data_IF_240265471470
#
_entry.id   IF_240265471470
#
_cell.length_a   1.000
_cell.length_b   1.000
_cell.length_c   1.000
_cell.angle_alpha   90.00
_cell.angle_beta   90.00
_cell.angle_gamma   90.00
#
_symmetry.space_group_name_H-M   'P 1'
#
loop_
_entity.id
_entity.type
_entity.pdbx_description
1 polymer ?
#
# COMPACT_ATOMS: atom_id res chain seq x y z
N UNK A 1 -2.43 -23.92 43.75
CA UNK A 1 -1.92 -23.48 42.35
C UNK A 1 -1.14 -24.91 42.48
N UNK A 2 -0.69 -25.35 41.26
CA UNK A 2 -0.25 -26.02 40.45
C UNK A 2 1.29 -25.92 40.35
N UNK A 3 2.27 -27.18 39.95
CA UNK A 3 3.99 -26.88 40.07
C UNK A 3 4.09 -27.62 38.69
N UNK A 4 5.34 -27.22 37.95
CA UNK A 4 5.13 -28.01 36.51
C UNK A 4 6.85 -27.40 36.41
N UNK A 5 7.79 -28.04 35.59
CA UNK A 5 8.91 -27.57 34.91
C UNK A 5 9.10 -26.30 34.07
N UNK A 6 9.98 -25.43 34.49
CA UNK A 6 9.73 -24.29 33.93
C UNK A 6 9.70 -24.11 32.36
N UNK A 7 10.47 -25.06 32.11
CA UNK A 7 10.48 -25.47 30.29
C UNK A 7 9.19 -25.41 29.55
N UNK A 8 8.20 -26.13 30.51
CA UNK A 8 6.87 -26.25 29.74
C UNK A 8 5.96 -25.10 29.93
N UNK A 9 6.57 -24.37 30.57
CA UNK A 9 5.71 -22.86 30.23
C UNK A 9 6.34 -21.90 29.24
N UNK A 10 5.29 -22.42 28.01
CA UNK A 10 5.92 -21.77 26.55
C UNK A 10 5.19 -20.04 26.46
N UNK A 11 5.66 -19.27 25.92
CA UNK A 11 4.95 -18.32 25.28
C UNK A 11 3.75 -18.49 24.65
N UNK A 12 3.23 -17.68 24.69
CA UNK A 12 1.66 -18.20 24.15
C UNK A 12 1.79 -17.45 22.36
N UNK A 13 1.15 -18.28 21.37
CA UNK A 13 1.73 -17.97 19.94
C UNK A 13 0.67 -16.54 19.86
N UNK A 14 -0.27 -16.10 19.99
CA UNK A 14 -0.92 -14.83 20.57
C UNK A 14 -0.49 -13.79 20.98
N UNK A 15 1.00 -13.51 21.56
CA UNK A 15 1.78 -12.95 22.62
C UNK A 15 1.71 -11.79 21.79
N UNK A 16 1.68 -10.50 22.40
CA UNK A 16 1.58 -8.93 22.04
C UNK A 16 3.01 -8.32 21.88
N UNK A 17 3.98 -8.64 22.97
CA UNK A 17 4.99 -8.03 23.01
C UNK A 17 5.97 -8.90 22.43
N UNK A 18 7.06 -8.56 21.92
CA UNK A 18 8.04 -9.00 20.78
C UNK A 18 9.34 -8.18 21.44
N UNK A 19 9.27 -7.34 22.29
CA UNK A 19 10.05 -5.83 22.89
C UNK A 19 9.95 -5.81 24.37
N UNK A 20 11.49 -6.16 24.98
CA UNK A 20 10.96 -5.83 26.62
C UNK A 20 12.45 -4.36 26.78
N UNK A 21 12.08 -3.92 27.64
CA UNK A 21 12.98 -3.22 28.73
C UNK A 21 13.54 -3.86 29.78
N UNK A 22 15.06 -3.99 29.39
CA UNK A 22 15.51 -4.69 30.32
C UNK A 22 15.82 -3.86 31.79
N UNK A 23 15.32 -3.28 32.14
CA UNK A 23 15.87 -2.15 33.69
C UNK A 23 14.56 -2.59 34.02
N UNK A 24 13.43 -2.72 33.52
CA UNK A 24 12.59 -3.03 34.24
C UNK A 24 12.26 -4.45 34.46
N UNK A 25 12.90 -5.38 33.61
CA UNK A 25 13.12 -6.98 33.73
C UNK A 25 14.01 -7.46 35.06
N UNK A 26 15.29 -6.63 35.01
CA UNK A 26 16.21 -6.72 36.04
C UNK A 26 15.44 -6.51 37.59
N UNK A 27 14.84 -5.38 37.70
CA UNK A 27 14.02 -4.69 38.95
C UNK A 27 13.18 -6.07 39.00
N UNK A 28 12.52 -6.60 38.01
CA UNK A 28 11.16 -7.37 38.77
C UNK A 28 12.21 -8.79 39.17
N UNK A 29 13.50 -9.35 37.87
CA UNK A 29 14.43 -10.32 38.59
C UNK A 29 15.30 -10.37 40.13
N UNK A 30 15.47 -9.38 40.45
CA UNK A 30 15.74 -9.03 41.62
C UNK A 30 14.86 -8.97 42.76
N UNK A 31 13.47 -8.93 42.38
CA UNK A 31 12.36 -9.09 43.38
C UNK A 31 11.95 -10.89 43.73
N UNK A 32 12.37 -11.24 42.39
CA UNK A 32 11.89 -12.58 42.50
C UNK A 32 13.21 -13.68 43.05
N UNK A 33 13.85 -12.78 43.41
CA UNK A 33 15.48 -13.33 43.33
C UNK A 33 15.25 -13.42 45.24
N UNK A 34 15.04 -12.45 45.66
CA UNK A 34 14.88 -11.78 47.07
C UNK A 34 13.46 -12.39 47.69
N UNK A 35 12.38 -12.56 47.38
CA UNK A 35 10.70 -13.10 47.91
C UNK A 35 10.38 -13.97 46.90
N UNK A 36 10.47 -14.71 46.14
CA UNK A 36 9.90 -15.26 44.88
C UNK A 36 8.92 -14.33 44.55
N UNK A 37 7.93 -15.60 43.35
CA UNK A 37 7.00 -15.23 42.53
C UNK A 37 5.61 -14.85 43.88
N UNK A 38 5.42 -13.28 43.87
CA UNK A 38 4.14 -12.30 44.50
C UNK A 38 3.06 -13.81 44.48
N UNK A 39 2.08 -14.26 45.39
CA UNK A 39 1.05 -15.45 45.23
C UNK A 39 -0.29 -14.52 44.67
N UNK A 40 -0.24 -12.96 45.24
CA UNK A 40 -1.11 -12.37 44.08
C UNK A 40 -1.06 -11.74 43.08
N UNK A 41 0.19 -12.25 42.38
CA UNK A 41 0.75 -11.91 41.02
C UNK A 41 1.47 -13.17 40.60
N UNK A 42 0.82 -14.12 40.58
CA UNK A 42 0.82 -15.58 39.98
C UNK A 42 1.13 -15.52 38.21
N UNK A 43 1.86 -16.67 37.47
CA UNK A 43 2.11 -16.92 36.75
C UNK A 43 0.60 -18.09 36.27
N UNK A 44 -0.09 -17.65 35.39
CA UNK A 44 -1.18 -18.15 34.71
C UNK A 44 -1.33 -18.66 33.34
N UNK A 45 -1.36 -19.79 33.25
CA UNK A 45 -1.05 -20.86 31.54
C UNK A 45 -1.78 -21.56 31.74
N UNK A 46 -2.31 -22.01 30.18
CA UNK A 46 -3.25 -22.76 29.45
C UNK A 46 -2.39 -24.37 29.32
N UNK A 47 -3.56 -25.34 29.24
CA UNK A 47 -2.69 -26.36 29.22
C UNK A 47 -2.68 -26.79 27.32
N UNK A 48 -1.29 -27.20 26.69
CA UNK A 48 -1.49 -27.02 25.49
C UNK A 48 -0.03 -28.52 25.35
N UNK A 49 -0.94 -29.71 24.45
CA UNK A 49 -0.12 -30.92 24.66
C UNK A 49 0.21 -31.28 25.68
N UNK A 50 1.29 -31.65 26.16
CA UNK A 50 2.54 -31.88 27.04
C UNK A 50 3.10 -30.93 27.86
N UNK A 51 2.73 -29.63 27.43
CA UNK A 51 3.01 -28.50 27.96
C UNK A 51 2.12 -27.15 28.57
N UNK A 52 2.16 -26.11 28.48
CA UNK A 52 1.53 -24.93 28.92
C UNK A 52 1.93 -23.95 27.96
N UNK A 53 0.66 -22.85 27.78
CA UNK A 53 0.60 -21.65 27.15
C UNK A 53 0.73 -20.34 28.09
N UNK A 54 1.44 -19.73 28.07
CA UNK A 54 1.28 -18.51 29.20
C UNK A 54 0.19 -17.32 28.93
N UNK A 55 -0.35 -17.70 29.85
CA UNK A 55 -1.62 -16.29 29.39
C UNK A 55 -1.14 -15.35 29.94
N UNK A 56 -0.77 -15.36 31.27
CA UNK A 56 -0.46 -14.10 31.76
C UNK A 56 0.44 -14.28 32.91
N UNK A 57 1.99 -13.04 33.20
CA UNK A 57 2.88 -13.54 33.75
C UNK A 57 4.20 -13.90 32.98
N UNK A 58 3.89 -13.62 31.43
CA UNK A 58 5.40 -13.38 30.55
C UNK A 58 6.63 -13.47 30.97
N UNK A 59 6.50 -12.05 31.86
CA UNK A 59 7.78 -11.38 32.13
C UNK A 59 8.28 -12.03 33.72
N UNK A 60 7.16 -12.61 34.48
CA UNK A 60 7.48 -12.87 35.46
C UNK A 60 8.33 -14.54 35.43
N UNK A 61 7.70 -14.98 34.34
CA UNK A 61 8.46 -16.39 33.96
C UNK A 61 9.94 -16.01 33.89
N UNK A 62 10.00 -15.02 33.03
CA UNK A 62 11.47 -14.60 32.84
C UNK A 62 11.62 -14.19 33.46
N UNK A 63 11.70 -13.43 34.38
CA UNK A 63 12.16 -12.59 35.85
C UNK A 63 12.47 -14.37 36.75
N UNK A 64 11.91 -15.42 36.59
CA UNK A 64 12.35 -16.54 37.38
C UNK A 64 13.48 -17.64 36.85
N UNK A 65 13.41 -17.16 35.76
CA UNK A 65 14.57 -17.52 35.01
C UNK A 65 16.04 -17.26 35.55
N UNK A 66 15.89 -15.68 35.04
CA UNK A 66 16.93 -14.61 35.75
C UNK A 66 17.44 -14.74 37.43
N UNK A 67 16.58 -15.35 38.39
CA UNK A 67 16.49 -15.55 39.37
C UNK A 67 17.19 -16.40 39.73
N UNK A 68 16.73 -17.21 38.83
CA UNK A 68 17.80 -18.98 39.28
C UNK A 68 19.48 -18.45 38.22
N UNK A 69 19.38 -17.60 37.94
CA UNK A 69 20.91 -17.49 37.69
C UNK A 69 21.55 -16.44 38.28
N UNK A 70 20.43 -15.95 39.01
CA UNK A 70 21.32 -14.96 40.41
C UNK A 70 21.72 -15.35 41.46
N UNK A 71 21.28 -16.59 41.94
CA UNK A 71 21.54 -17.99 42.93
C UNK A 71 22.34 -18.45 42.93
N UNK A 72 22.30 -18.81 41.00
CA UNK A 72 24.47 -19.37 40.85
C UNK A 72 25.21 -18.43 40.99
N UNK A 73 25.14 -17.27 40.40
CA UNK A 73 25.96 -16.39 40.82
C UNK A 73 26.48 -15.51 42.04
N UNK A 74 25.36 -15.50 43.36
CA UNK A 74 25.37 -15.29 44.88
C UNK A 74 26.17 -16.36 45.67
N UNK A 75 26.11 -17.54 45.17
CA UNK A 75 26.70 -18.81 45.54
C UNK A 75 28.14 -18.27 45.11
N UNK A 76 28.45 -17.99 43.93
CA UNK A 76 29.80 -17.42 43.37
C UNK A 76 30.45 -16.28 43.80
N UNK A 77 29.82 -15.78 45.03
CA UNK A 77 29.70 -14.19 44.80
C UNK A 77 29.36 -13.99 46.61
N UNK A 78 29.89 -14.98 47.28
CA UNK A 78 29.12 -14.43 48.68
C UNK A 78 29.44 -13.27 49.66
N UNK A 79 30.48 -12.60 49.26
CA UNK A 79 30.87 -11.27 49.94
C UNK A 79 30.25 -9.85 49.01
N UNK A 80 29.71 -10.27 47.75
CA UNK A 80 28.88 -9.52 47.00
C UNK A 80 27.40 -9.27 47.77
N UNK A 81 26.82 -7.72 48.03
CA UNK A 81 25.24 -7.92 48.02
C UNK A 81 24.68 -7.43 46.72
N UNK A 82 23.50 -7.66 46.26
CA UNK A 82 22.98 -8.28 44.73
C UNK A 82 22.24 -6.90 45.01
N UNK A 83 22.70 -5.94 44.57
CA UNK A 83 22.20 -4.67 43.89
C UNK A 83 21.20 -4.45 42.95
N UNK A 84 20.25 -3.86 43.08
CA UNK A 84 19.77 -3.46 41.22
C UNK A 84 20.20 -3.14 40.10
N UNK A 85 21.52 -2.49 40.53
CA UNK A 85 22.91 -2.15 39.30
C UNK A 85 23.52 -3.28 38.81
N UNK A 86 23.46 -4.48 40.02
CA UNK A 86 24.37 -5.49 40.05
C UNK A 86 23.69 -6.83 38.99
N UNK A 87 22.77 -6.75 39.25
CA UNK A 87 21.76 -7.38 38.46
C UNK A 87 21.13 -6.73 37.01
N UNK A 88 20.90 -5.30 37.13
CA UNK A 88 21.08 -4.46 35.77
C UNK A 88 22.71 -5.15 34.96
N UNK A 89 23.71 -4.66 35.28
CA UNK A 89 24.56 -5.04 34.53
C UNK A 89 24.57 -6.01 34.46
N UNK A 90 24.22 -7.80 35.23
CA UNK A 90 24.14 -8.99 34.58
C UNK A 90 23.76 -9.08 33.88
N UNK A 91 22.40 -8.98 33.94
CA UNK A 91 21.45 -8.83 32.09
C UNK A 91 21.96 -8.01 30.90
N UNK A 92 22.51 -6.63 30.78
CA UNK A 92 22.79 -6.24 29.81
C UNK A 92 24.07 -6.73 29.29
N UNK A 93 25.00 -6.88 30.39
CA UNK A 93 26.62 -8.14 29.60
C UNK A 93 25.92 -9.74 28.94
N UNK A 94 25.17 -9.95 29.67
CA UNK A 94 24.34 -11.53 29.12
C UNK A 94 23.88 -11.35 27.96
N UNK A 95 22.85 -10.46 27.73
CA UNK A 95 22.09 -10.02 26.89
C UNK A 95 22.99 -9.22 25.05
N UNK A 96 24.63 -8.46 26.34
CA UNK A 96 25.09 -8.09 24.92
C UNK A 96 26.44 -9.34 23.96
N UNK A 97 26.43 -10.18 25.44
CA UNK A 97 27.31 -11.46 24.43
C UNK A 97 26.58 -12.51 23.95
N UNK A 98 24.96 -12.68 24.24
CA UNK A 98 24.31 -13.70 23.79
C UNK A 98 23.49 -12.67 22.01
N UNK A 99 23.51 -11.23 21.80
CA UNK A 99 22.90 -10.74 20.73
C UNK A 99 21.68 -10.58 21.17
N UNK A 100 20.39 -11.00 21.59
CA UNK A 100 19.47 -10.73 22.20
C UNK A 100 19.10 -11.32 23.36
N UNK A 101 17.64 -10.54 24.34
CA UNK A 101 17.16 -11.46 25.54
C UNK A 101 16.45 -12.71 24.95
N UNK A 102 15.80 -12.71 23.98
CA UNK A 102 15.25 -13.78 23.52
C UNK A 102 16.47 -15.48 23.80
N UNK A 103 17.52 -15.11 23.25
CA UNK A 103 18.78 -15.89 23.12
C UNK A 103 18.87 -15.98 24.65
N UNK A 104 19.34 -15.55 25.54
CA UNK A 104 19.09 -15.34 26.61
C UNK A 104 18.23 -16.51 27.74
N UNK A 105 17.13 -15.73 27.44
CA UNK A 105 15.54 -16.67 27.97
C UNK A 105 16.08 -18.03 27.67
N UNK A 106 16.21 -18.57 26.01
CA UNK A 106 16.43 -19.62 25.62
C UNK A 106 17.87 -20.55 26.36
N UNK A 107 18.99 -19.84 26.41
CA UNK A 107 20.03 -20.72 27.25
C UNK A 107 19.78 -20.89 28.82
N UNK A 108 18.82 -19.66 29.47
CA UNK A 108 18.38 -20.05 30.59
C UNK A 108 17.75 -21.25 30.73
N UNK A 109 16.62 -21.86 29.77
CA UNK A 109 15.92 -22.52 29.86
C UNK A 109 16.76 -23.84 29.83
N UNK A 110 17.46 -23.60 28.61
CA UNK A 110 18.26 -25.34 28.92
C UNK A 110 18.72 -25.63 29.91
N UNK A 111 19.66 -24.27 31.02
CA UNK A 111 20.57 -24.55 32.11
C UNK A 111 19.25 -24.71 33.52
N UNK A 112 17.88 -24.12 33.40
CA UNK A 112 16.98 -24.11 34.39
C UNK A 112 15.94 -24.62 34.40
N UNK A 113 15.92 -24.94 33.06
CA UNK A 113 14.09 -25.92 32.04
C UNK A 113 13.78 -27.25 33.63
N UNK A 114 13.95 -27.84 34.29
CA UNK A 114 13.87 -28.60 34.98
C UNK A 114 13.54 -28.12 36.40
N UNK A 115 13.62 -26.70 36.53
CA UNK A 115 13.61 -26.57 37.88
C UNK A 115 12.41 -26.34 37.81
N UNK A 116 11.53 -26.07 39.14
CA UNK A 116 9.79 -26.59 39.27
C UNK A 116 9.54 -24.61 39.47
N UNK A 117 8.57 -24.35 38.92
CA UNK A 117 7.72 -22.78 39.40
C UNK A 117 5.89 -23.33 39.66
N UNK A 118 5.77 -22.55 40.32
CA UNK A 118 4.27 -22.70 40.96
C UNK A 118 3.12 -21.77 39.59
N UNK A 119 2.42 -22.16 39.57
CA UNK A 119 1.57 -21.63 38.08
C UNK A 119 -0.05 -21.63 38.41
N UNK A 120 -0.99 -20.95 37.87
CA UNK A 120 -2.36 -21.27 38.09
C UNK A 120 -2.68 -21.82 36.72
N UNK A 121 -3.15 -22.89 36.92
CA UNK A 121 -3.94 -23.54 34.84
C UNK A 121 -5.13 -22.61 34.82
N UNK A 122 -5.14 -21.87 33.50
CA UNK A 122 -6.16 -21.31 33.37
C UNK A 122 -7.47 -22.28 32.69
N UNK A 123 -8.35 -21.89 32.93
CA UNK A 123 -9.57 -22.65 32.40
C UNK A 123 -10.10 -21.63 31.25
N UNK A 124 -10.51 -22.10 30.44
CA UNK A 124 -10.96 -21.88 29.30
C UNK A 124 -11.25 -22.28 27.49
N UNK A 125 -11.68 -21.92 26.73
CA UNK A 125 -11.22 -22.80 25.08
C UNK A 125 -10.02 -21.39 24.51
N UNK A 126 -9.34 -21.47 23.27
CA UNK A 126 -8.75 -21.12 22.90
C UNK A 126 -9.22 -19.28 22.90
N UNK A 127 -10.63 -19.13 22.09
CA UNK A 127 -10.82 -17.60 22.36
C UNK A 127 -11.08 -16.64 23.50
N UNK A 128 -11.28 -17.37 24.94
CA UNK A 128 -11.28 -17.18 26.12
C UNK A 128 -9.68 -16.60 26.70
N UNK A 129 -8.60 -18.19 26.06
CA UNK A 129 -7.27 -17.83 26.48
C UNK A 129 -6.53 -16.58 25.46
N UNK A 130 -6.92 -16.42 24.29
CA UNK A 130 -6.35 -15.21 23.86
C UNK A 130 -6.87 -14.09 24.11
N UNK A 131 -8.56 -13.84 24.97
CA UNK A 131 -8.89 -12.73 25.43
C UNK A 131 -7.93 -12.21 26.60
N UNK A 132 -7.99 -13.64 27.59
CA UNK A 132 -7.23 -13.11 28.90
C UNK A 132 -6.10 -12.63 28.50
N UNK A 133 -5.10 -13.20 27.68
CA UNK A 133 -3.61 -12.71 27.44
C UNK A 133 -3.83 -10.74 26.97
N UNK A 134 -4.64 -11.02 26.79
CA UNK A 134 -4.99 -9.53 25.76
C UNK A 134 -4.88 -8.58 27.15
N UNK A 135 -6.28 -8.97 27.84
CA UNK A 135 -6.28 -8.01 29.15
C UNK A 135 -5.36 -7.96 30.24
N UNK A 136 -4.72 -9.30 30.18
CA UNK A 136 -3.34 -9.04 31.22
C UNK A 136 -2.39 -7.99 30.43
N UNK A 137 -2.04 -7.96 29.21
CA UNK A 137 -1.19 -7.56 28.88
C UNK A 137 -1.02 -5.95 28.17
N UNK A 138 -1.98 -5.53 28.40
CA UNK A 138 -2.52 -4.32 27.40
C UNK A 138 -2.23 -3.31 29.23
N UNK A 139 -2.00 -2.16 28.59
CA UNK A 139 -1.74 -1.18 29.84
C UNK A 139 -0.54 -0.51 30.03
N UNK A 140 0.61 -1.36 29.97
CA UNK A 140 1.36 -1.83 31.20
C UNK A 140 3.03 -1.22 30.03
N UNK A 141 2.98 -1.21 28.98
CA UNK A 141 4.15 -0.55 28.11
C UNK A 141 4.13 -0.07 27.18
N UNK A 142 5.31 0.29 26.61
CA UNK A 142 5.24 0.98 24.99
C UNK A 142 4.45 -0.31 24.04
N UNK A 143 3.03 0.01 23.72
CA UNK A 143 2.52 -0.77 22.90
C UNK A 143 3.67 -1.20 21.28
N UNK A 144 3.93 -2.91 21.53
CA UNK A 144 4.21 -3.37 19.81
C UNK A 144 2.84 -3.56 19.35
N UNK A 145 2.63 -1.79 18.02
CA UNK A 145 1.74 -1.82 17.74
C UNK A 145 1.79 -2.94 16.47
N UNK A 146 2.68 -3.81 15.68
CA UNK A 146 2.63 -4.95 15.07
C UNK A 146 2.02 -6.00 15.67
N UNK A 147 2.84 -6.39 17.27
CA UNK A 147 2.36 -7.94 17.58
C UNK A 147 0.90 -7.31 18.57
N UNK A 148 0.84 -6.53 18.64
CA UNK A 148 -0.44 -6.18 18.92
C UNK A 148 -1.81 -6.65 17.90
N UNK A 149 -1.59 -5.94 16.58
CA UNK A 149 -1.97 -6.66 15.56
C UNK A 149 -2.00 -8.36 14.80
N UNK A 150 -1.01 -8.73 15.37
CA UNK A 150 -0.97 -10.09 15.07
C UNK A 150 -1.94 -10.69 16.29
N UNK A 151 -1.76 -10.40 17.84
CA UNK A 151 -2.53 -10.75 18.86
C UNK A 151 -4.37 -10.92 18.43
N UNK A 152 -4.54 -9.35 17.92
CA UNK A 152 -6.11 -9.51 17.35
C UNK A 152 -6.17 -10.08 16.72
N UNK A 153 -4.84 -10.61 15.64
CA UNK A 153 -5.91 -11.50 14.73
C UNK A 153 -5.72 -12.59 14.75
N UNK A 154 -5.08 -13.58 15.84
CA UNK A 154 -5.07 -14.29 16.47
C UNK A 154 -6.55 -14.61 17.09
N UNK A 155 -7.25 -13.54 17.94
CA UNK A 155 -8.00 -14.23 18.24
C UNK A 155 -9.66 -13.73 17.59
N UNK A 156 -9.69 -13.02 16.58
CA UNK A 156 -10.55 -12.81 15.26
C UNK A 156 -10.80 -14.44 14.98
N UNK A 157 -9.58 -15.05 14.79
CA UNK A 157 -9.07 -16.33 14.62
C UNK A 157 -9.82 -17.25 14.96
N UNK A 158 -9.85 -17.17 16.32
CA UNK A 158 -10.30 -18.14 17.76
C UNK A 158 -11.63 -17.93 17.68
N UNK A 159 -12.67 -16.90 16.65
CA UNK A 159 -13.98 -16.36 16.82
C UNK A 159 -14.50 -15.82 17.69
N UNK A 160 -13.88 -14.44 17.75
CA UNK A 160 -14.07 -13.54 18.78
C UNK A 160 -14.12 -12.44 17.94
N UNK A 161 -15.15 -11.58 18.23
CA UNK A 161 -15.21 -10.25 17.15
C UNK A 161 -14.71 -8.85 17.52
N UNK A 162 -14.66 -8.30 16.89
CA UNK A 162 -13.61 -6.88 16.80
C UNK A 162 -14.51 -6.50 18.15
N UNK A 163 -15.60 -6.05 18.71
CA UNK A 163 -16.48 -5.36 19.72
C UNK A 163 -16.28 -6.53 21.30
N UNK A 164 -15.97 -7.94 20.97
CA UNK A 164 -14.99 -8.31 22.12
C UNK A 164 -14.31 -8.49 22.68
N UNK A 165 -12.97 -8.21 21.66
CA UNK A 165 -11.81 -7.80 21.65
C UNK A 165 -11.74 -6.10 22.32
N UNK A 166 -12.52 -5.23 21.85
CA UNK A 166 -11.97 -4.06 21.98
C UNK A 166 -12.86 -3.69 23.65
N UNK A 167 -14.38 -4.40 23.96
CA UNK A 167 -14.52 -4.51 25.14
C UNK A 167 -13.50 -5.06 26.12
N UNK A 168 -12.91 -6.22 25.94
CA UNK A 168 -11.91 -6.81 26.63
C UNK A 168 -10.68 -6.41 27.10
N UNK A 169 -10.27 -5.50 25.99
CA UNK A 169 -8.98 -4.38 26.43
C UNK A 169 -9.28 -3.32 26.75
N UNK A 170 -10.60 -2.87 27.39
CA UNK A 170 -11.27 -1.25 27.28
C UNK A 170 -10.41 -0.43 26.34
N UNK A 171 -10.95 -0.76 24.95
CA UNK A 171 -10.61 0.30 23.67
C UNK A 171 -11.85 0.12 22.81
N UNK A 172 -11.73 1.45 21.86
CA UNK A 172 -12.53 1.90 20.62
C UNK A 172 -12.59 0.43 19.73
N UNK A 173 -13.49 -0.11 19.54
CA UNK A 173 -13.94 -1.06 18.41
C UNK A 173 -12.92 -0.40 17.27
N UNK A 174 -12.99 0.99 16.72
CA UNK A 174 -12.13 1.03 15.86
C UNK A 174 -10.30 0.83 16.12
N UNK A 175 -10.03 0.51 17.34
CA UNK A 175 -8.47 0.94 17.79
C UNK A 175 -8.44 -0.32 17.30
N UNK A 176 -9.21 -1.65 17.31
CA UNK A 176 -8.94 -2.86 17.23
C UNK A 176 -9.48 -3.37 15.18
N UNK A 177 -10.18 -2.68 14.86
CA UNK A 177 -10.51 -2.53 13.25
C UNK A 177 -8.87 -1.54 12.60
N UNK A 178 -8.16 -1.18 13.06
CA UNK A 178 -7.31 -0.42 12.38
C UNK A 178 -5.70 -1.31 12.51
N UNK A 179 -5.87 -1.68 13.82
CA UNK A 179 -4.72 -2.98 14.01
C UNK A 179 -5.12 -4.00 12.92
N UNK A 180 -6.37 -4.82 13.44
CA UNK A 180 -6.33 -5.85 12.38
C UNK A 180 -6.19 -5.46 11.04
N UNK A 181 -6.57 -4.10 10.36
CA UNK A 181 -6.04 -3.88 8.63
C UNK A 181 -4.59 -3.82 8.69
N UNK A 182 -3.79 -3.42 9.54
CA UNK A 182 -1.95 -3.47 9.63
C UNK A 182 -1.63 -5.24 8.82
N UNK A 183 -2.62 -5.87 9.58
CA UNK A 183 -2.09 -7.42 9.12
C UNK A 183 -2.90 -7.70 7.49
N UNK A 184 -3.26 -6.71 6.66
CA UNK A 184 -3.89 -6.95 6.05
C UNK A 184 -3.44 -5.94 4.23
N UNK A 185 -2.80 -4.55 5.04
CA UNK A 185 -1.62 -3.92 3.86
C UNK A 185 -0.16 -4.57 3.61
N UNK A 186 0.51 -4.15 2.65
CA UNK A 186 1.91 -4.70 2.62
C UNK A 186 2.85 -4.52 4.13
N UNK A 187 3.91 -5.44 4.63
CA UNK A 187 4.74 -4.86 5.28
C UNK A 187 5.17 -3.66 5.76
N UNK A 188 5.64 -2.91 4.80
CA UNK A 188 6.77 -1.92 4.29
C UNK A 188 5.66 -0.75 5.16
N UNK A 189 4.45 -0.72 4.15
CA UNK A 189 3.47 0.09 5.03
C UNK A 189 3.16 0.06 6.36
N UNK A 190 2.42 -1.20 6.77
CA UNK A 190 2.49 -1.29 8.19
C UNK A 190 3.55 -0.66 9.29
N UNK A 191 5.12 -1.14 8.48
CA UNK A 191 6.08 -0.64 9.62
C UNK A 191 6.07 1.10 9.77
N UNK A 192 5.78 1.61 8.51
CA UNK A 192 5.79 3.55 8.90
C UNK A 192 4.74 3.87 9.36
N UNK A 193 3.46 2.96 9.58
CA UNK A 193 2.56 3.49 10.26
C UNK A 193 2.90 2.57 12.19
N UNK A 194 3.62 1.70 12.07
CA UNK A 194 3.91 1.26 13.24
C UNK A 194 5.05 2.09 14.21
N UNK A 195 6.28 2.47 13.11
CA UNK A 195 7.28 4.00 13.20
C UNK A 195 6.58 4.92 13.79
N UNK A 196 4.83 5.55 13.41
CA UNK A 196 4.32 6.80 13.77
C UNK A 196 4.83 7.56 12.64
N UNK A 197 4.90 7.03 11.74
CA UNK A 197 4.98 8.17 10.77
C UNK A 197 3.63 8.23 9.81
N UNK A 198 2.70 7.61 9.84
CA UNK A 198 1.27 7.56 9.64
C UNK A 198 0.57 7.30 10.37
N UNK A 199 -0.43 7.90 10.85
CA UNK A 199 -1.25 7.61 11.59
C UNK A 199 -2.20 6.51 11.76
N UNK A 200 -2.32 5.41 12.75
CA UNK A 200 -2.94 4.11 12.30
C UNK A 200 -4.34 3.70 11.85
N UNK A 201 -5.43 5.22 11.75
CA UNK A 201 -6.25 5.04 11.00
C UNK A 201 -6.16 4.77 9.45
N UNK A 202 -4.83 5.29 9.13
CA UNK A 202 -4.46 5.21 7.40
C UNK A 202 -4.35 3.66 7.09
N UNK A 203 -4.01 2.48 7.44
CA UNK A 203 -3.84 1.25 8.08
C UNK A 203 -5.39 0.86 6.99
N UNK A 204 -7.17 1.15 8.08
CA UNK A 204 -8.05 0.63 7.70
C UNK A 204 -8.13 1.43 6.20
N UNK A 205 -7.85 2.53 6.32
CA UNK A 205 -8.18 3.18 4.60
C UNK A 205 -8.05 2.16 3.81
N UNK A 206 -6.39 2.04 3.61
CA UNK A 206 -5.71 1.00 2.42
C UNK A 206 -6.38 -0.17 2.24
N UNK A 207 -6.73 -0.57 3.78
CA UNK A 207 -7.17 -2.15 3.31
C UNK A 207 -8.45 -2.33 3.00
N UNK A 208 -9.14 -1.30 2.93
CA UNK A 208 -10.54 -0.76 2.67
C UNK A 208 -10.77 -1.28 1.24
N UNK A 209 -9.74 -1.15 0.41
CA UNK A 209 -9.35 -1.26 -1.18
C UNK A 209 -9.42 -2.31 -1.57
N UNK A 210 -10.10 -2.90 -2.52
CA UNK A 210 -9.87 -4.40 -3.74
C UNK A 210 -8.39 -4.09 -3.68
N UNK A 211 -8.09 -5.71 -4.43
CA UNK A 211 -6.93 -5.19 -4.87
C UNK A 211 -7.06 -5.56 -6.44
N UNK A 212 -6.42 -5.07 -7.31
CA UNK A 212 -4.90 -4.55 -7.14
C UNK A 212 -4.80 -3.17 -6.58
N UNK A 213 -5.75 -2.26 -6.61
CA UNK A 213 -5.96 -0.73 -5.89
C UNK A 213 -5.07 -0.76 -4.76
N UNK A 214 -4.99 -1.47 -3.46
CA UNK A 214 -4.81 -1.54 -2.27
C UNK A 214 -3.60 -1.38 -2.54
N UNK A 215 -2.47 -2.95 -2.64
CA UNK A 215 -1.47 -2.58 -2.98
C UNK A 215 -0.63 -1.51 -4.01
N UNK A 216 -1.74 -0.81 -5.10
CA UNK A 216 -1.37 0.19 -5.77
C UNK A 216 -1.39 1.86 -5.12
N UNK A 217 -2.61 1.76 -4.08
CA UNK A 217 -2.39 2.67 -3.20
C UNK A 217 -1.27 2.72 -2.45
N UNK A 218 -1.07 1.55 -1.52
CA UNK A 218 0.01 1.04 -1.09
C UNK A 218 1.77 2.15 -1.79
N UNK A 219 1.91 1.27 -2.77
CA UNK A 219 3.08 1.67 -3.44
C UNK A 219 3.28 3.00 -3.59
N UNK A 220 2.08 3.92 -4.38
CA UNK A 220 2.03 5.23 -4.14
C UNK A 220 2.61 5.84 -2.70
N UNK A 221 1.84 5.26 -1.61
CA UNK A 221 1.91 5.98 -0.43
C UNK A 221 3.57 5.81 -0.09
N UNK A 222 3.89 4.53 -0.11
CA UNK A 222 5.92 4.11 -0.18
C UNK A 222 6.53 5.13 -0.85
N UNK A 223 6.10 5.32 -1.80
CA UNK A 223 7.10 6.21 -3.02
C UNK A 223 6.93 7.83 -2.41
N UNK A 224 6.30 8.30 -1.32
CA UNK A 224 6.09 9.56 -0.91
C UNK A 224 6.38 9.42 0.55
N UNK A 225 6.77 10.19 0.73
CA UNK A 225 7.48 10.41 2.59
C UNK A 225 6.63 11.31 3.22
N UNK A 226 6.29 10.87 4.56
CA UNK A 226 5.73 11.73 5.52
C UNK A 226 5.87 12.66 5.96
N UNK A 227 5.28 14.43 5.99
CA UNK A 227 5.77 15.39 6.75
C UNK A 227 6.67 15.08 7.80
N UNK A 228 7.68 16.20 7.61
CA UNK A 228 8.87 16.32 8.38
C UNK A 228 9.95 15.44 8.55
N UNK A 229 10.48 14.59 7.91
CA UNK A 229 11.35 13.58 7.41
C UNK A 229 12.35 14.32 6.36
N UNK A 230 12.48 15.48 6.60
CA UNK A 230 13.53 16.14 5.60
C UNK A 230 13.59 16.43 4.37
N UNK A 231 13.19 15.42 3.76
CA UNK A 231 13.14 15.32 2.37
C UNK A 231 12.15 16.56 1.56
N UNK A 232 12.33 17.18 0.28
CA UNK A 232 11.82 18.29 -0.58
C UNK A 232 10.67 17.78 -1.41
N UNK A 233 10.21 16.46 -1.55
CA UNK A 233 9.44 15.83 -2.25
C UNK A 233 8.07 16.38 -1.80
N UNK A 234 6.96 16.27 -2.42
CA UNK A 234 4.99 16.65 -1.94
C UNK A 234 4.91 15.90 -1.14
N UNK A 235 4.67 16.19 0.73
CA UNK A 235 4.17 15.53 1.64
C UNK A 235 2.89 15.00 1.61
N UNK A 236 3.07 13.78 1.61
CA UNK A 236 1.69 13.03 1.62
C UNK A 236 0.64 12.83 2.95
N UNK A 237 -0.03 13.35 3.20
CA UNK A 237 -0.85 13.85 4.48
C UNK A 237 -1.69 12.80 4.68
N UNK A 238 -2.25 12.40 5.83
CA UNK A 238 -2.84 11.14 6.16
C UNK A 238 -4.79 11.35 5.30
N UNK A 239 -4.93 12.70 5.69
CA UNK A 239 -6.21 13.12 4.79
C UNK A 239 -6.04 13.22 3.29
N UNK A 240 -5.12 13.36 2.92
CA UNK A 240 -4.85 13.25 1.10
C UNK A 240 -4.94 11.32 0.74
N UNK A 241 -4.25 10.62 1.97
CA UNK A 241 -4.66 9.41 1.41
C UNK A 241 -6.14 8.96 1.59
N UNK A 242 -6.49 9.15 2.48
CA UNK A 242 -8.12 9.07 2.56
C UNK A 242 -8.62 9.44 1.55
N UNK A 243 -9.07 10.68 0.98
CA UNK A 243 -8.99 11.54 -0.43
C UNK A 243 -9.06 10.40 -1.46
N UNK A 244 -7.80 10.46 -1.69
CA UNK A 244 -6.76 9.12 -2.94
C UNK A 244 -7.68 7.81 -2.69
N UNK A 245 -7.81 7.48 -1.76
CA UNK A 245 -8.67 5.92 -1.57
C UNK A 245 -9.98 6.05 -1.65
N UNK A 246 -11.00 7.37 -1.54
CA UNK A 246 -11.94 7.39 -1.76
C UNK A 246 -12.45 7.22 -3.04
N UNK A 247 -11.45 8.59 -4.14
CA UNK A 247 -12.37 8.07 -5.53
C UNK A 247 -11.25 6.85 -5.82
N UNK A 248 -10.10 6.34 -5.24
CA UNK A 248 -9.41 5.34 -6.59
C UNK A 248 -10.34 3.93 -6.20
N UNK A 249 -11.28 3.58 -5.21
CA UNK A 249 -12.33 2.63 -4.61
C UNK A 249 -13.31 2.46 -5.82
N UNK A 250 -13.78 3.59 -5.84
CA UNK A 250 -14.94 4.06 -6.84
C UNK A 250 -14.70 4.25 -8.58
N UNK A 251 -13.06 4.92 -8.38
CA UNK A 251 -12.74 4.64 -10.08
C UNK A 251 -12.74 3.27 -10.79
N UNK A 252 -13.34 3.54 -12.33
CA UNK A 252 -13.58 2.16 -12.67
C UNK A 252 -12.00 1.66 -13.76
N UNK A 253 -11.59 2.87 -13.82
CA UNK A 253 -10.34 3.31 -14.84
C UNK A 253 -11.01 3.71 -16.00
N UNK A 254 -9.93 4.10 -16.96
CA UNK A 254 -10.49 4.35 -18.14
C UNK A 254 -11.26 3.64 -18.96
N UNK A 255 -12.10 3.80 -19.21
CA UNK A 255 -13.60 3.10 -19.95
C UNK A 255 -13.94 4.27 -21.32
N UNK A 256 -14.16 3.31 -22.49
CA UNK A 256 -15.12 3.64 -23.54
C UNK A 256 -16.77 3.72 -23.15
N UNK A 257 -17.77 4.37 -23.76
CA UNK A 257 -17.69 5.34 -24.44
C UNK A 257 -16.85 6.61 -23.47
N UNK A 258 -16.29 7.60 -24.27
CA UNK A 258 -15.70 8.58 -23.78
C UNK A 258 -16.86 9.77 -24.19
N UNK A 259 -17.46 10.84 -23.30
CA UNK A 259 -17.79 11.77 -23.80
C UNK A 259 -16.60 13.01 -24.41
N UNK A 260 -16.59 13.08 -25.88
CA UNK A 260 -15.39 13.73 -26.49
C UNK A 260 -15.83 15.19 -27.37
N UNK A 261 -15.09 16.23 -27.60
CA UNK A 261 -15.74 17.09 -27.86
C UNK A 261 -15.20 17.26 -29.54
N UNK A 262 -14.08 16.87 -29.83
CA UNK A 262 -13.26 17.19 -30.71
C UNK A 262 -12.81 15.58 -31.44
N UNK A 263 -12.94 15.41 -32.34
CA UNK A 263 -12.68 14.22 -33.24
C UNK A 263 -10.95 13.14 -32.71
N UNK A 264 -9.72 14.04 -32.78
CA UNK A 264 -8.98 14.15 -32.23
C UNK A 264 -8.79 13.60 -30.86
N UNK A 265 -9.65 14.26 -30.09
CA UNK A 265 -9.56 14.17 -28.79
C UNK A 265 -10.16 12.50 -28.57
N UNK A 266 -11.09 12.10 -29.27
CA UNK A 266 -11.09 10.50 -28.99
C UNK A 266 -10.60 9.58 -30.02
N UNK A 267 -9.59 10.25 -30.25
CA UNK A 267 -8.54 9.28 -30.58
C UNK A 267 -7.46 8.81 -29.60
N UNK A 268 -7.08 9.95 -29.59
CA UNK A 268 -6.32 10.42 -28.18
C UNK A 268 -6.90 9.75 -26.60
N UNK A 269 -8.14 9.95 -26.69
CA UNK A 269 -8.71 8.62 -25.69
C UNK A 269 -8.84 7.37 -26.02
N UNK A 270 -9.02 6.99 -27.21
CA UNK A 270 -9.21 5.59 -27.48
C UNK A 270 -7.28 4.90 -26.97
N UNK A 271 -6.74 5.41 -27.94
CA UNK A 271 -5.07 5.15 -27.26
C UNK A 271 -4.65 5.05 -25.85
N UNK A 272 -5.37 6.35 -24.92
CA UNK A 272 -5.05 6.38 -23.83
C UNK A 272 -5.94 5.09 -22.68
N UNK A 273 -7.40 4.54 -23.10
CA UNK A 273 -7.89 3.90 -23.01
C UNK A 273 -7.17 2.19 -23.30
N UNK A 274 -6.97 2.38 -24.15
CA UNK A 274 -5.96 0.81 -24.55
C UNK A 274 -4.59 0.72 -24.09
N UNK A 275 -4.10 2.00 -23.57
CA UNK A 275 -2.58 2.41 -23.02
C UNK A 275 -3.16 1.84 -21.36
N UNK A 276 -3.40 2.17 -20.92
CA UNK A 276 -4.15 1.97 -19.38
C UNK A 276 -4.81 0.92 -19.43
N UNK A 277 -5.30 -0.44 -20.56
CA UNK A 277 -6.09 -1.49 -20.50
C UNK A 277 -4.60 -2.62 -20.52
N UNK A 278 -3.45 -2.37 -21.54
CA UNK A 278 -2.52 -2.80 -21.67
C UNK A 278 -1.68 -2.95 -20.41
N UNK A 279 -1.36 -1.84 -19.52
CA UNK A 279 -0.78 -1.33 -18.70
C UNK A 279 -1.43 -2.25 -17.20
N UNK A 280 -2.89 -1.87 -17.34
CA UNK A 280 -3.47 -2.76 -16.01
C UNK A 280 -3.33 -4.75 -16.32
N UNK A 281 -3.64 -4.95 -17.21
CA UNK A 281 -3.32 -5.94 -17.65
C UNK A 281 -2.21 -6.74 -17.47
N UNK A 282 -0.46 -6.00 -17.67
CA UNK A 282 0.70 -6.61 -17.42
C UNK A 282 1.13 -6.42 -16.57
N UNK A 283 1.26 -4.92 -15.38
CA UNK A 283 1.64 -4.80 -14.31
C UNK A 283 0.21 -4.03 -13.37
N UNK A 284 -0.67 -4.58 -12.83
CA UNK A 284 -2.14 -4.14 -12.20
C UNK A 284 -1.76 -3.42 -11.36
N UNK A 285 -0.80 -3.58 -10.32
CA UNK A 285 0.03 -3.16 -9.39
C UNK A 285 0.45 -1.67 -9.49
N UNK A 286 1.37 -1.39 -10.48
CA UNK A 286 2.29 -0.17 -10.59
C UNK A 286 0.74 0.71 -11.71
N UNK A 287 -0.26 0.05 -12.35
CA UNK A 287 -1.62 1.23 -12.76
C UNK A 287 -2.38 1.77 -12.28
N UNK A 288 -2.40 0.79 -10.89
CA UNK A 288 -2.96 1.53 -10.07
C UNK A 288 -2.37 2.13 -8.55
N UNK A 289 -1.20 2.30 -8.66
CA UNK A 289 -0.05 3.18 -8.46
C UNK A 289 0.14 4.91 -8.88
N UNK A 290 0.18 4.56 -10.05
CA UNK A 290 0.31 5.68 -11.02
C UNK A 290 -1.14 6.25 -11.14
N UNK A 291 -2.44 5.36 -10.76
CA UNK A 291 -3.58 6.19 -11.11
C UNK A 291 -3.80 7.19 -9.48
N UNK A 292 -3.61 6.45 -8.33
CA UNK A 292 -3.49 6.60 -7.39
C UNK A 292 -2.61 8.37 -6.73
N UNK A 293 -1.41 8.42 -8.26
CA UNK A 293 -0.81 9.54 -8.43
C UNK A 293 -1.53 11.07 -9.24
N UNK A 294 -2.49 9.92 -10.23
CA UNK A 294 -2.63 10.55 -11.37
C UNK A 294 -4.04 11.47 -10.23
N UNK A 295 -4.96 10.88 -9.22
CA UNK A 295 -6.28 11.23 -8.45
C UNK A 295 -5.39 12.29 -7.48
N UNK A 296 -4.32 11.68 -6.67
CA UNK A 296 -3.74 13.07 -5.87
C UNK A 296 -3.56 14.44 -6.57
N UNK A 297 -2.89 14.13 -7.48
CA UNK A 297 -2.64 15.39 -8.68
C UNK A 297 -4.17 16.26 -9.23
N UNK A 298 -5.38 15.18 -9.04
CA UNK A 298 -6.41 15.93 -9.58
C UNK A 298 -6.40 15.72 -10.93
N UNK A 299 -5.68 15.28 -11.79
CA UNK A 299 -5.92 14.71 -13.28
C UNK A 299 -5.97 13.16 -13.81
N UNK A 300 -6.98 12.38 -13.30
CA UNK A 300 -6.86 11.69 -13.48
C UNK A 300 -8.49 11.60 -14.56
N UNK A 301 -9.19 12.33 -14.29
CA UNK A 301 -10.24 12.05 -15.03
C UNK A 301 -10.06 13.41 -16.83
N UNK A 302 -10.27 13.09 -17.64
CA UNK A 302 -10.29 13.64 -19.06
C UNK A 302 -9.12 13.88 -19.42
N UNK A 303 -8.09 12.93 -19.47
CA UNK A 303 -6.62 13.44 -19.95
C UNK A 303 -6.50 13.71 -21.28
N UNK A 304 -7.23 13.82 -21.70
CA UNK A 304 -7.29 14.57 -23.13
C UNK A 304 -7.83 15.87 -23.41
N UNK A 305 -8.25 16.43 -22.36
CA UNK A 305 -8.93 17.32 -21.63
C UNK A 305 -8.14 19.00 -22.25
N UNK A 306 -6.90 18.33 -21.71
CA UNK A 306 -5.59 19.39 -21.69
C UNK A 306 -4.09 18.73 -22.19
N UNK A 307 -3.56 19.49 -22.78
CA UNK A 307 -1.83 19.48 -22.96
C UNK A 307 -1.42 18.50 -21.75
N UNK A 308 -1.05 19.46 -20.84
CA UNK A 308 -0.40 19.02 -19.35
C UNK A 308 -1.16 17.46 -18.62
N UNK A 309 -2.15 17.44 -18.81
CA UNK A 309 -2.73 16.02 -18.24
C UNK A 309 -2.58 15.26 -18.77
N UNK A 310 -2.69 14.94 -20.67
CA UNK A 310 -2.29 14.41 -21.57
C UNK A 310 -0.93 13.96 -21.55
N UNK A 311 0.19 15.21 -21.63
CA UNK A 311 1.21 14.52 -21.38
C UNK A 311 1.85 13.75 -20.12
N UNK A 312 1.23 14.27 -18.73
CA UNK A 312 1.24 13.33 -17.36
C UNK A 312 1.23 12.08 -17.52
N UNK A 313 -0.25 11.57 -18.39
CA UNK A 313 -0.58 10.55 -18.88
C UNK A 313 0.17 9.30 -19.34
N UNK A 314 0.81 10.26 -20.22
CA UNK A 314 2.17 9.41 -21.06
C UNK A 314 3.17 9.01 -20.45
N UNK A 315 3.81 9.97 -19.49
CA UNK A 315 4.78 10.09 -18.84
C UNK A 315 4.71 8.98 -17.88
N UNK A 316 4.08 8.67 -17.63
CA UNK A 316 3.25 7.81 -16.38
C UNK A 316 3.29 6.57 -16.67
N UNK A 317 2.59 6.29 -17.76
CA UNK A 317 1.86 4.62 -18.42
C UNK A 317 2.18 4.30 -19.75
N UNK A 318 3.39 5.25 -20.50
CA UNK A 318 3.74 4.65 -21.83
C UNK A 318 5.24 4.74 -22.06
N UNK A 319 5.87 4.60 -20.61
CA UNK A 319 7.76 4.25 -20.61
C UNK A 319 8.25 4.82 -21.74
N UNK A 320 9.63 4.36 -22.11
CA UNK A 320 10.26 4.99 -23.36
C UNK A 320 9.54 4.67 -24.88
N UNK A 321 8.53 3.71 -24.90
CA UNK A 321 8.17 3.78 -25.92
C UNK A 321 6.91 4.79 -26.35
N UNK A 322 6.38 5.20 -25.56
CA UNK A 322 5.58 6.30 -26.04
C UNK A 322 5.99 7.55 -25.55
N UNK A 323 6.63 7.82 -24.57
CA UNK A 323 7.25 9.22 -23.94
C UNK A 323 8.59 9.02 -23.86
N UNK A 324 9.20 9.76 -24.25
CA UNK A 324 10.59 10.37 -24.84
C UNK A 324 11.27 11.42 -24.91
N UNK A 325 12.38 11.72 -24.38
CA UNK A 325 13.09 13.26 -24.59
C UNK A 325 12.07 14.68 -24.02
N UNK A 326 11.11 14.29 -23.49
CA UNK A 326 10.19 14.92 -22.83
C UNK A 326 8.91 15.24 -23.41
N UNK A 327 8.69 14.36 -25.05
CA UNK A 327 7.65 14.22 -25.47
C UNK A 327 6.83 13.54 -25.41
N UNK A 328 5.79 13.22 -26.06
CA UNK A 328 4.81 12.17 -26.79
C UNK A 328 5.18 11.64 -28.33
N UNK A 329 5.72 10.23 -27.99
CA UNK A 329 5.74 9.59 -29.44
C UNK A 329 4.94 9.33 -30.02
N UNK A 330 4.07 10.21 -30.60
CA UNK A 330 2.88 10.03 -31.60
C UNK A 330 2.97 8.98 -32.34
N UNK A 331 3.82 8.97 -33.25
CA UNK A 331 4.10 8.21 -34.46
C UNK A 331 3.95 6.46 -33.66
N UNK A 332 4.53 6.34 -32.47
CA UNK A 332 4.65 5.18 -31.73
C UNK A 332 2.60 4.74 -30.88
N UNK A 333 2.57 5.51 -30.47
CA UNK A 333 1.13 5.72 -30.42
C UNK A 333 0.04 5.52 -31.22
N UNK A 334 -0.02 6.02 -32.39
CA UNK A 334 -0.59 6.01 -33.42
C UNK A 334 -0.51 4.27 -34.04
N UNK A 335 0.36 4.27 -34.36
CA UNK A 335 1.18 2.78 -34.58
C UNK A 335 0.50 1.53 -33.81
N UNK A 336 0.57 1.67 -32.17
CA UNK A 336 0.58 0.58 -31.54
C UNK A 336 -0.94 0.48 -30.89
N UNK A 337 -1.19 1.80 -30.48
CA UNK A 337 -2.37 1.89 -29.85
C UNK A 337 -3.72 2.22 -30.31
N UNK A 338 -3.69 3.21 -31.59
CA UNK A 338 -4.71 3.42 -32.60
C UNK A 338 -5.22 2.40 -33.43
N UNK A 339 -5.51 0.92 -33.10
CA UNK A 339 -5.79 0.22 -33.96
C UNK A 339 -7.18 0.43 -34.53
N UNK A 340 -8.08 1.06 -33.69
CA UNK A 340 -9.36 0.77 -34.65
C UNK A 340 -9.77 2.31 -35.84
N UNK A 341 -8.83 2.82 -36.03
CA UNK A 341 -8.66 3.72 -37.03
C UNK A 341 -8.18 2.96 -38.38
N UNK A 342 -8.67 3.26 -39.21
CA UNK A 342 -7.92 2.88 -40.75
C UNK A 342 -8.27 3.99 -41.81
N UNK A 343 -7.31 4.57 -42.52
CA UNK A 343 -7.29 4.69 -43.52
C UNK A 343 -7.92 4.17 -44.87
N UNK A 344 -8.23 3.17 -44.78
CA UNK A 344 -9.06 2.74 -46.14
C UNK A 344 -10.48 2.69 -45.55
N UNK A 345 -10.76 2.48 -44.59
CA UNK A 345 -12.27 3.30 -44.03
C UNK A 345 -12.67 4.03 -43.71
N UNK A 346 -11.81 4.98 -43.23
CA UNK A 346 -12.20 6.61 -43.12
C UNK A 346 -12.47 7.73 -43.93
N UNK A 347 -13.52 7.82 -44.14
CA UNK A 347 -13.99 9.00 -45.08
C UNK A 347 -13.41 10.13 -45.79
N UNK A 348 -12.55 10.46 -44.48
CA UNK A 348 -11.48 11.29 -44.76
C UNK A 348 -10.24 11.12 -45.35
N UNK A 349 -9.68 9.95 -45.23
CA UNK A 349 -8.73 8.80 -46.03
C UNK A 349 -9.05 8.42 -47.47
N UNK A 350 -10.50 8.55 -48.03
CA UNK A 350 -10.66 8.71 -49.18
C UNK A 350 -10.74 9.78 -50.21
N UNK A 351 -10.38 11.03 -49.60
CA UNK A 351 -10.13 12.19 -50.30
C UNK A 351 -9.17 12.22 -51.39
N UNK A 352 -9.28 12.98 -52.40
CA UNK A 352 -8.32 13.36 -53.25
C UNK A 352 -6.63 13.23 -52.30
N UNK A 353 -5.88 12.69 -53.11
CA UNK A 353 -4.15 12.20 -52.12
C UNK A 353 -3.55 14.25 -52.37
N UNK A 354 -4.11 15.37 -52.32
CA UNK A 354 -3.89 16.75 -52.01
C UNK A 354 -3.47 17.17 -50.55
N UNK A 355 -2.09 18.40 -50.45
CA UNK A 355 -2.08 18.07 -49.35
C UNK A 355 -3.02 19.71 -48.79
N UNK A 356 -3.60 19.53 -47.81
CA UNK A 356 -4.40 20.62 -47.56
C UNK A 356 -3.64 22.29 -47.34
N UNK A 357 -3.57 23.08 -48.16
CA UNK A 357 -3.44 24.16 -48.27
C UNK A 357 -2.95 25.03 -46.98
N UNK A 358 -4.11 24.79 -46.16
CA UNK A 358 -3.75 25.35 -44.86
C UNK A 358 -3.74 24.29 -43.64
N UNK A 359 -2.73 23.88 -43.25
CA UNK A 359 -2.78 23.23 -42.24
C UNK A 359 -3.36 23.14 -40.96
N UNK A 360 -4.65 22.39 -41.07
CA UNK A 360 -5.24 21.59 -39.36
C UNK A 360 -4.76 22.15 -38.52
N UNK A 361 -3.27 22.14 -38.31
CA UNK A 361 -2.37 22.45 -36.96
C UNK A 361 -1.71 23.32 -36.23
N UNK A 362 -1.70 24.44 -37.57
CA UNK A 362 -1.12 25.82 -37.38
C UNK A 362 0.03 25.91 -37.00
N UNK A 363 1.15 24.54 -37.18
CA UNK A 363 2.66 24.29 -36.84
C UNK A 363 2.81 23.96 -35.55
N UNK A 364 1.55 23.51 -34.49
CA UNK A 364 1.94 23.20 -33.54
C UNK A 364 2.46 22.25 -33.03
N UNK A 365 2.94 21.76 -31.84
CA UNK A 365 3.47 20.58 -31.67
C UNK A 365 2.46 19.45 -30.57
N UNK A 366 1.43 18.84 -30.87
CA UNK A 366 0.49 18.49 -30.10
C UNK A 366 -0.48 17.26 -31.48
N UNK A 367 -1.60 17.11 -30.54
CA UNK A 367 -2.46 16.06 -31.33
C UNK A 367 -3.37 16.57 -32.44
N UNK A 368 -2.92 18.39 -32.23
CA UNK A 368 -3.70 19.13 -33.52
C UNK A 368 -2.42 19.48 -34.51
N UNK A 369 -1.09 18.96 -33.64
CA UNK A 369 -0.30 19.10 -34.86
C UNK A 369 0.40 18.03 -36.02
N UNK A 370 -0.75 17.07 -36.05
CA UNK A 370 -0.34 16.15 -36.55
C UNK A 370 -1.04 15.92 -38.07
N UNK A 371 -1.16 15.88 -39.43
CA UNK A 371 -1.42 16.06 -40.38
C UNK A 371 -2.65 14.55 -40.29
N UNK A 372 -4.10 14.73 -41.04
CA UNK A 372 -4.89 13.94 -41.37
C UNK A 372 -3.74 13.47 -43.23
N UNK A 373 -3.43 11.89 -42.51
CA UNK A 373 -2.98 11.84 -44.38
C UNK A 373 -1.14 12.11 -44.12
N UNK A 374 -0.64 11.51 -43.15
CA UNK A 374 1.06 11.54 -43.29
C UNK A 374 1.21 11.51 -45.14
N UNK A 375 1.53 12.28 -45.94
CA UNK A 375 2.12 12.75 -46.93
C UNK A 375 4.07 12.58 -47.10
N UNK A 376 4.42 11.35 -46.75
CA UNK A 376 5.41 11.14 -47.33
C UNK A 376 6.82 11.53 -46.33
N UNK A 377 6.05 11.76 -45.23
CA UNK A 377 7.31 12.23 -43.61
C UNK A 377 7.56 11.35 -43.20
N UNK A 378 6.59 10.44 -42.12
CA UNK A 378 6.90 9.63 -41.11
C UNK A 378 6.42 8.26 -41.30
N UNK A 379 7.75 8.33 -42.20
CA UNK A 379 8.54 6.48 -42.04
C UNK A 379 9.11 6.37 -40.35
N UNK A 380 8.35 5.57 -39.57
CA UNK A 380 9.09 5.14 -38.95
C UNK A 380 10.08 4.02 -39.33
N UNK A 381 11.86 4.18 -38.82
CA UNK A 381 12.63 3.65 -39.77
C UNK A 381 12.42 1.95 -40.25
N UNK A 382 12.16 1.36 -41.29
CA UNK A 382 11.89 1.06 -42.19
C UNK A 382 10.42 -0.35 -42.17
N UNK A 383 9.65 0.55 -41.53
CA UNK A 383 8.18 0.16 -41.64
C UNK A 383 7.34 0.25 -42.83
N UNK A 384 6.03 0.11 -42.90
CA UNK A 384 4.93 -0.01 -43.75
C UNK A 384 4.15 1.70 -43.74
N UNK A 385 3.94 2.01 -44.64
CA UNK A 385 3.34 3.41 -44.78
C UNK A 385 2.15 3.78 -43.36
N UNK A 386 1.81 3.95 -42.73
CA UNK A 386 1.33 4.19 -41.27
C UNK A 386 -0.13 4.50 -41.90
N UNK A 387 -1.31 3.64 -42.26
CA UNK A 387 -2.72 3.34 -42.97
C UNK A 387 -3.66 4.33 -41.74
N UNK A 388 -3.04 5.12 -40.74
CA UNK A 388 -4.20 5.51 -39.81
C UNK A 388 -3.52 6.79 -39.36
N UNK A 389 -4.57 7.79 -38.60
CA UNK A 389 -4.15 9.18 -37.61
C UNK A 389 -5.01 9.08 -36.90
N UNK A 390 -4.54 10.42 -36.11
CA UNK A 390 -5.28 10.81 -35.12
C UNK A 390 -6.40 11.67 -35.40
N UNK A 391 -6.38 11.56 -37.18
CA UNK A 391 -7.68 12.51 -36.98
C UNK A 391 -8.52 12.03 -37.91
N UNK A 392 -8.19 10.65 -37.78
CA UNK A 392 -9.16 9.49 -38.52
C UNK A 392 -10.56 9.46 -38.15
N UNK A 393 -11.57 8.96 -38.49
CA UNK A 393 -12.80 8.31 -38.19
C UNK A 393 -13.37 7.06 -38.46
N UNK A 394 -13.37 5.90 -37.36
CA UNK A 394 -14.01 5.12 -37.40
C UNK A 394 -15.16 4.74 -38.01
N UNK A 395 -16.07 3.42 -38.35
CA UNK A 395 -17.69 3.29 -38.60
C UNK A 395 -18.48 3.98 -37.43
N UNK A 396 -17.90 3.88 -36.77
CA UNK A 396 -18.83 4.54 -35.30
C UNK A 396 -18.92 5.96 -34.96
N UNK A 397 -17.98 6.34 -35.51
CA UNK A 397 -17.65 8.29 -35.63
C UNK A 397 -18.90 8.74 -36.42
N UNK A 398 -19.36 9.82 -35.47
CA UNK A 398 -19.86 10.98 -35.95
C UNK A 398 -19.17 11.85 -37.26
N UNK A 399 -19.45 12.01 -38.19
CA UNK A 399 -18.99 12.71 -39.66
C UNK A 399 -18.96 14.21 -38.84
N UNK A 400 -17.76 14.46 -38.23
CA UNK A 400 -17.75 16.29 -37.74
C UNK A 400 -16.47 16.59 -37.61
N UNK A 401 -16.26 16.75 -38.68
CA UNK A 401 -14.71 17.63 -39.43
C UNK A 401 -14.34 18.94 -39.73
N UNK A 402 -13.14 19.48 -38.72
CA UNK A 402 -12.86 20.38 -38.93
C UNK A 402 -12.16 20.81 -40.08
N UNK A 403 -12.24 22.31 -40.43
CA UNK A 403 -12.05 22.82 -41.27
C UNK A 403 -11.58 24.37 -41.16
N UNK A 404 -10.35 24.62 -41.79
CA UNK A 404 -9.95 25.90 -41.47
C UNK A 404 -10.65 26.99 -41.80
N UNK A 405 -10.35 28.22 -41.37
CA UNK A 405 -11.10 29.37 -41.24
C UNK A 405 -11.28 30.05 -42.75
N UNK A 406 -10.29 29.66 -43.47
CA UNK A 406 -10.10 29.91 -45.31
C UNK A 406 -11.44 29.35 -45.50
N UNK A 407 -12.47 28.30 -45.19
CA UNK A 407 -13.41 27.75 -45.88
C UNK A 407 -14.65 27.92 -45.19
N UNK A 408 -14.80 29.26 -44.52
CA UNK A 408 -15.65 29.95 -43.99
C UNK A 408 -17.07 30.01 -44.42
N UNK A 409 -16.76 30.03 -45.93
CA UNK A 409 -17.75 30.39 -47.20
C UNK A 409 -18.19 29.32 -47.98
N UNK A 410 -18.00 28.26 -47.49
CA UNK A 410 -18.38 26.89 -48.42
C UNK A 410 -19.57 26.83 -47.81
N UNK A 411 -20.84 26.10 -48.75
CA UNK A 411 -21.85 24.96 -48.86
C UNK A 411 -21.30 24.42 -47.39
N UNK A 412 -22.17 23.94 -46.47
CA UNK A 412 -22.14 23.21 -45.11
C UNK A 412 -21.07 23.50 -44.38
N UNK A 413 -20.41 23.95 -44.31
CA UNK A 413 -19.07 24.96 -43.24
C UNK A 413 -20.32 25.36 -42.31
N UNK A 414 -20.37 24.87 -40.84
CA UNK A 414 -20.69 25.74 -40.12
C UNK A 414 -19.59 26.22 -38.98
N UNK A 415 -20.01 27.09 -38.08
CA UNK A 415 -19.43 27.74 -37.17
C UNK A 415 -20.33 27.71 -35.37
N UNK A 416 -19.03 27.08 -34.83
CA UNK A 416 -19.94 25.97 -33.34
C UNK A 416 -18.30 26.64 -32.48
N UNK A 417 -17.87 27.82 -32.40
CA UNK A 417 -16.38 28.26 -31.65
C UNK A 417 -14.85 27.62 -32.95
N UNK A 418 -15.55 26.71 -33.45
CA UNK A 418 -14.38 26.21 -35.00
C UNK A 418 -15.09 26.33 -35.92
N UNK A 419 -14.66 26.17 -37.17
CA UNK A 419 -15.45 26.15 -38.69
C UNK A 419 -15.28 24.25 -38.54
N UNK A 420 -16.55 24.03 -39.27
CA UNK A 420 -16.70 21.92 -39.61
C UNK A 420 -17.42 22.12 -40.15
N UNK A 421 -17.53 20.76 -40.71
CA UNK A 421 -18.41 20.10 -41.33
C UNK A 421 -19.35 18.60 -41.24
N UNK A 422 -20.05 18.68 -41.47
CA UNK A 422 -21.18 17.50 -40.85
C UNK A 422 -20.99 16.55 -41.71
N UNK A 423 -21.34 16.17 -43.25
CA UNK A 423 -21.47 15.66 -43.87
C UNK A 423 -20.29 15.56 -44.49
N UNK A 424 -20.17 14.12 -45.22
CA UNK A 424 -19.15 13.84 -46.35
C UNK A 424 -19.23 14.55 -47.65
N UNK A 425 -20.77 14.30 -47.62
CA UNK A 425 -20.96 15.05 -49.65
C UNK A 425 -20.72 16.34 -49.01
N UNK A 426 -20.97 17.05 -48.22
CA UNK A 426 -20.43 18.66 -47.99
C UNK A 426 -19.25 19.27 -48.20
N UNK A 427 -18.23 17.90 -47.98
CA UNK A 427 -17.24 18.18 -47.61
C UNK A 427 -16.42 17.62 -48.82
N UNK A 428 -17.34 16.90 -50.17
CA UNK A 428 -16.50 16.83 -51.13
C UNK A 428 -17.27 17.79 -51.86
N UNK A 429 -18.38 18.90 -52.16
CA UNK A 429 -18.57 19.88 -52.51
C UNK A 429 -18.11 20.94 -52.48
#
# INVERSE_FOLDING_TARGET
MSTTAIKLLKPHPAQMRTAYELEPLAALALQVYERGLDAWQPIVAAPNGDGFHIVSGHRRHMAQLLAFALQDWAQAHPDTEITIEVVRTMVDTLVASLGSLEKLIASLITKYGEREVAFIPFEGGAKAEILALQAANYGGEIPDVLGVAHSFRQAAGAGATEEEIARNIGQHVNYVRNHLALTRIPPELAARIAAGDLPLSTAAVVADLPEPKRTGLAIFVLANPAPGTGQTSTQLTARAIKECAAILKKWPGLQMPLMVKHQSQRNVARALVRLWSQVVETYPEDAYAAAAMLIYRGVHEEPWGSQEKLTLWFQTLGGDTYFADGSINWPAVIEHLLGEVSCATCPIGQLPADLLRDDLSQGQSGPLGMPCRAHGGARLADSEPVNRCLHGLTPADPFDVRVPWSWSDHPGVVHEGEYRVRSYDDLLA
#
